data_IF_240143314952
#
_entry.id   IF_240143314952
#
_cell.length_a   1.000
_cell.length_b   1.000
_cell.length_c   1.000
_cell.angle_alpha   90.00
_cell.angle_beta   90.00
_cell.angle_gamma   90.00
#
_symmetry.space_group_name_H-M   'P 1'
#
loop_
_entity.id
_entity.type
_entity.pdbx_description
1 polymer ?
#
# COMPACT_ATOMS: atom_id res chain seq x y z
N UNK A 1 -9.42 -5.28 26.88
CA UNK A 1 -8.37 -4.84 26.41
C UNK A 1 -7.88 -4.69 25.30
N UNK A 2 -8.55 -4.16 24.26
CA UNK A 2 -8.58 -4.31 22.93
C UNK A 2 -7.13 -3.69 22.45
N UNK A 3 -6.48 -4.84 21.11
CA UNK A 3 -5.55 -4.78 21.12
C UNK A 3 -5.45 -3.48 19.80
N UNK A 4 -4.31 -2.76 19.51
CA UNK A 4 -4.41 -2.15 18.09
C UNK A 4 -4.68 -2.99 16.96
N UNK A 5 -5.81 -2.78 15.60
CA UNK A 5 -6.01 -3.07 14.97
C UNK A 5 -4.67 -3.03 14.09
N UNK A 6 -4.18 -4.51 13.14
CA UNK A 6 -2.87 -4.17 12.26
C UNK A 6 -3.63 -3.99 10.64
N UNK A 7 -3.22 -2.70 10.19
CA UNK A 7 -3.92 -2.49 8.94
C UNK A 7 -2.70 -2.12 7.89
N UNK A 8 -2.37 -3.49 6.72
CA UNK A 8 -1.60 -3.30 5.98
C UNK A 8 -2.07 -2.33 4.48
N UNK A 9 -1.05 -1.36 4.76
CA UNK A 9 -1.90 0.24 3.08
C UNK A 9 -0.93 -0.52 2.37
N UNK A 10 -1.79 -0.62 0.95
CA UNK A 10 -0.78 -1.10 -0.51
C UNK A 10 -1.16 0.04 -1.24
N UNK A 11 -0.39 0.81 -1.83
CA UNK A 11 0.06 1.80 -2.18
C UNK A 11 0.86 2.29 -3.22
N UNK A 12 0.87 2.28 -4.87
CA UNK A 12 2.33 2.70 -5.37
C UNK A 12 2.09 4.08 -5.06
N UNK A 13 3.44 4.99 -5.72
CA UNK A 13 3.62 5.89 -5.69
C UNK A 13 2.60 7.34 -6.46
N UNK A 14 1.84 6.36 -7.40
CA UNK A 14 0.67 7.10 -7.91
C UNK A 14 -0.66 7.26 -7.52
N UNK A 15 -0.53 6.08 -6.49
CA UNK A 15 -1.48 6.19 -5.15
C UNK A 15 -2.08 6.85 -4.25
N UNK A 16 -0.46 7.93 -3.90
CA UNK A 16 -0.93 8.78 -2.72
C UNK A 16 -1.59 9.49 -3.06
N UNK A 17 -2.37 10.03 -2.50
CA UNK A 17 -3.66 11.55 -2.53
C UNK A 17 -3.93 11.54 -1.30
N UNK A 18 -4.96 12.93 -1.17
CA UNK A 18 -5.77 13.34 -0.09
C UNK A 18 -6.82 12.16 0.50
N UNK A 19 -7.36 11.54 -0.57
CA UNK A 19 -8.43 10.59 -0.17
C UNK A 19 -7.05 9.32 0.37
N UNK A 20 -6.82 8.39 0.00
CA UNK A 20 -5.92 8.15 1.02
C UNK A 20 -5.69 8.51 2.23
N UNK A 21 -5.02 9.96 2.76
CA UNK A 21 -5.19 10.41 3.86
C UNK A 21 -5.82 10.26 4.10
N UNK A 22 -7.11 10.78 4.09
CA UNK A 22 -8.59 11.57 4.12
C UNK A 22 -9.14 8.97 5.27
N UNK A 23 -8.82 8.90 4.26
CA UNK A 23 -9.70 6.87 5.02
C UNK A 23 -8.31 7.16 6.18
N UNK A 24 -6.83 6.79 5.84
CA UNK A 24 -6.22 6.47 7.00
C UNK A 24 -6.77 7.54 8.51
N UNK A 25 -7.06 8.68 8.17
CA UNK A 25 -7.11 9.51 9.55
C UNK A 25 -8.68 8.95 10.01
N UNK A 26 -9.36 8.54 9.11
CA UNK A 26 -10.82 8.28 9.29
C UNK A 26 -11.02 6.96 10.48
N UNK A 27 -10.00 5.76 9.73
CA UNK A 27 -9.71 4.60 10.34
C UNK A 27 -9.62 4.65 11.75
N UNK A 28 -8.52 5.11 11.65
CA UNK A 28 -7.99 6.12 13.45
C UNK A 28 -8.90 6.42 14.59
N UNK A 29 -10.51 7.04 13.58
CA UNK A 29 -11.24 7.49 14.29
C UNK A 29 -12.09 6.53 14.90
N UNK A 30 -11.90 5.03 13.98
CA UNK A 30 -13.08 4.06 14.37
C UNK A 30 -12.41 3.31 15.62
N UNK A 31 -10.99 3.59 16.11
CA UNK A 31 -10.59 2.65 17.03
C UNK A 31 -9.10 2.75 16.64
N UNK A 32 -8.25 2.29 17.99
CA UNK A 32 -6.73 1.80 17.67
C UNK A 32 -5.89 1.64 16.84
N UNK A 33 -5.23 1.61 15.82
CA UNK A 33 -4.58 1.15 14.78
C UNK A 33 -3.32 1.30 14.38
N UNK A 34 -2.54 0.32 14.14
CA UNK A 34 -1.16 1.00 13.35
C UNK A 34 -0.88 0.17 11.96
N UNK A 35 -0.64 1.19 11.13
CA UNK A 35 -0.76 1.04 9.62
C UNK A 35 0.60 0.26 9.32
N UNK A 36 0.65 -0.50 8.19
CA UNK A 36 2.40 -0.81 7.72
C UNK A 36 2.45 -0.44 6.61
N UNK A 37 2.68 0.34 5.75
CA UNK A 37 2.53 0.53 4.33
C UNK A 37 3.33 -0.58 3.48
N UNK A 38 3.16 -0.78 2.42
CA UNK A 38 4.00 -1.96 1.35
C UNK A 38 3.47 -1.09 -0.22
N UNK A 39 4.39 -0.57 0.06
CA UNK A 39 5.14 -0.52 -1.83
C UNK A 39 5.74 -1.12 -3.05
N UNK A 40 4.73 -1.62 -3.79
CA UNK A 40 5.34 -2.80 -4.58
C UNK A 40 6.42 -2.05 -5.44
N UNK A 41 7.24 -2.36 -5.40
CA UNK A 41 8.46 -1.94 -6.30
C UNK A 41 7.99 -1.59 -7.98
N UNK A 42 8.71 -0.73 -8.60
CA UNK A 42 8.41 -0.92 -10.10
C UNK A 42 8.89 -0.88 -11.03
N UNK A 43 8.72 -2.25 -11.95
CA UNK A 43 9.46 -2.57 -12.41
C UNK A 43 9.87 -1.36 -13.92
N UNK A 44 11.33 -1.04 -14.15
CA UNK A 44 11.40 -0.22 -15.11
C UNK A 44 11.67 -0.94 -16.53
N UNK A 45 10.51 -0.69 -17.25
CA UNK A 45 10.29 -1.97 -18.62
C UNK A 45 11.50 -2.01 -19.26
N UNK A 46 12.65 -1.32 -19.71
CA UNK A 46 14.00 -1.14 -20.25
C UNK A 46 15.00 -0.73 -19.82
N UNK A 47 14.76 -0.60 -18.45
CA UNK A 47 16.13 -0.23 -17.62
C UNK A 47 16.57 -1.50 -16.69
N UNK A 48 15.88 -2.70 -17.22
CA UNK A 48 16.71 -3.98 -16.56
C UNK A 48 18.05 -4.19 -17.30
N UNK A 49 18.09 -3.90 -18.30
CA UNK A 49 19.36 -4.07 -19.33
C UNK A 49 20.78 -4.11 -18.55
N UNK A 50 20.75 -2.93 -17.48
CA UNK A 50 22.25 -2.58 -16.59
C UNK A 50 21.69 -2.33 -15.37
N UNK A 51 20.64 -1.91 -15.14
CA UNK A 51 20.32 -1.30 -13.88
C UNK A 51 18.99 -1.84 -13.03
N UNK A 52 19.09 -2.70 -12.47
CA UNK A 52 18.56 -3.84 -11.76
C UNK A 52 18.04 -3.04 -10.91
N UNK A 53 19.00 -1.85 -10.59
CA UNK A 53 17.90 -1.46 -9.21
C UNK A 53 17.67 -0.31 -9.45
N UNK A 54 17.33 0.23 -9.79
CA UNK A 54 16.58 1.60 -10.80
C UNK A 54 15.03 1.35 -10.14
N UNK A 55 14.33 0.39 -10.78
CA UNK A 55 13.15 0.44 -9.76
C UNK A 55 12.67 0.68 -8.32
N UNK A 56 13.89 -0.41 -7.61
CA UNK A 56 14.19 -0.50 -6.24
C UNK A 56 14.54 0.62 -5.23
N UNK A 57 15.32 1.46 -6.14
CA UNK A 57 15.86 2.55 -5.71
C UNK A 57 15.10 3.90 -5.61
N UNK A 58 14.16 3.78 -6.66
CA UNK A 58 12.83 4.98 -6.45
C UNK A 58 11.39 3.90 -5.38
N UNK A 59 11.11 3.27 -5.06
CA UNK A 59 10.72 2.68 -4.48
C UNK A 59 10.51 2.30 -2.97
N UNK A 60 12.17 2.68 -2.76
CA UNK A 60 13.12 2.83 -1.64
C UNK A 60 12.66 4.26 -1.05
N UNK A 61 13.10 5.35 -2.06
CA UNK A 61 13.04 6.48 -1.71
C UNK A 61 11.25 7.14 -1.54
N UNK A 62 10.62 6.43 -2.33
CA UNK A 62 9.05 6.78 -2.01
C UNK A 62 8.71 6.52 -0.74
N UNK A 63 9.03 5.25 -0.30
CA UNK A 63 8.35 4.70 0.82
C UNK A 63 8.96 5.16 1.70
N UNK A 64 10.30 5.77 2.00
CA UNK A 64 10.57 6.72 3.15
C UNK A 64 9.89 8.30 2.97
N UNK A 65 10.04 8.28 2.21
CA UNK A 65 9.31 10.19 1.77
C UNK A 65 7.35 10.07 2.16
N UNK A 66 6.98 8.47 2.13
CA UNK A 66 5.69 8.28 2.15
C UNK A 66 5.25 7.99 3.78
N UNK A 67 6.75 7.22 4.55
CA UNK A 67 6.12 6.82 5.64
C UNK A 67 6.28 8.61 6.75
N UNK A 68 7.61 9.03 5.56
CA UNK A 68 7.75 10.32 6.89
C UNK A 68 6.30 11.08 6.68
N UNK A 69 5.60 11.29 5.82
CA UNK A 69 4.05 12.27 5.60
C UNK A 69 3.29 11.72 6.32
N UNK A 70 3.00 10.35 6.24
CA UNK A 70 2.63 10.06 7.40
C UNK A 70 2.05 10.18 8.73
N UNK A 71 3.55 10.20 8.98
CA UNK A 71 4.01 10.95 10.90
C UNK A 71 3.58 11.98 10.97
N UNK A 72 4.17 13.00 9.78
CA UNK A 72 3.87 14.13 10.02
C UNK A 72 2.53 14.41 10.57
N UNK A 73 1.40 13.77 9.42
CA UNK A 73 0.37 13.69 9.82
C UNK A 73 -0.62 13.61 11.24
N UNK A 74 0.26 12.57 11.78
CA UNK A 74 -0.31 12.76 13.32
C UNK A 74 -0.68 11.11 13.09
N UNK A 75 -0.53 10.39 12.25
CA UNK A 75 -0.79 8.53 12.23
C UNK A 75 -0.02 7.93 12.45
N UNK A 76 -0.07 6.47 13.05
CA UNK A 76 0.76 5.46 13.76
C UNK A 76 1.09 4.52 12.82
N UNK A 77 2.08 5.01 12.12
CA UNK A 77 2.85 3.81 10.96
C UNK A 77 4.03 3.35 11.14
N UNK A 78 3.70 2.35 12.02
CA UNK A 78 4.87 1.30 12.41
C UNK A 78 6.16 1.24 11.36
N UNK A 79 5.77 0.68 10.07
CA UNK A 79 6.93 0.57 9.33
C UNK A 79 5.97 0.66 7.75
N UNK A 80 7.18 0.77 7.01
CA UNK A 80 7.08 0.89 5.76
C UNK A 80 8.49 -0.29 4.69
N UNK A 81 7.43 -0.88 3.93
CA UNK A 81 8.07 -1.97 3.13
C UNK A 81 8.43 -1.79 1.69
N UNK A 82 9.53 -2.07 0.85
CA UNK A 82 9.10 -2.55 -0.32
C UNK A 82 8.91 -3.49 -0.64
N UNK A 83 7.59 -4.11 -1.37
CA UNK A 83 8.16 -5.19 -2.18
C UNK A 83 7.74 -5.86 -3.46
N UNK A 84 7.24 -7.13 -3.63
CA UNK A 84 6.85 -7.74 -4.42
C UNK A 84 6.91 -6.44 -6.11
N UNK A 85 7.25 -6.69 -7.34
CA UNK A 85 6.75 -5.75 -7.91
C UNK A 85 5.15 -6.19 -8.90
N UNK A 86 4.93 -7.57 -8.28
CA UNK A 86 3.10 -8.19 -8.73
C UNK A 86 2.96 -7.35 -7.00
N UNK A 87 1.61 -6.90 -7.15
CA UNK A 87 0.97 -6.45 -6.02
C UNK A 87 0.37 -7.36 -5.09
N UNK A 88 0.11 -8.77 -5.62
CA UNK A 88 -0.69 -9.63 -5.13
C UNK A 88 0.59 -10.20 -4.66
N UNK A 89 1.18 -10.71 -4.90
CA UNK A 89 2.20 -11.20 -4.84
C UNK A 89 3.61 -10.44 -3.71
N UNK A 90 2.72 -9.00 -3.12
CA UNK A 90 3.62 -8.28 -2.36
C UNK A 90 2.86 -7.92 -1.29
N UNK A 91 1.66 -8.32 -1.59
CA UNK A 91 0.34 -8.83 -0.13
C UNK A 91 0.60 -9.96 0.15
N UNK A 92 0.81 -11.08 -0.97
CA UNK A 92 0.76 -12.07 0.03
C UNK A 92 1.55 -12.99 1.16
N UNK A 93 3.34 -12.22 0.47
CA UNK A 93 3.97 -12.45 1.10
C UNK A 93 4.33 -11.76 2.39
N UNK A 94 3.84 -10.92 2.36
CA UNK A 94 3.69 -9.53 3.82
C UNK A 94 2.62 -10.56 5.01
N UNK A 95 1.30 -10.78 4.35
CA UNK A 95 0.43 -11.68 5.23
C UNK A 95 1.21 -12.77 5.50
N UNK A 96 1.80 -13.51 4.85
CA UNK A 96 2.22 -14.92 5.36
C UNK A 96 3.74 -14.28 6.26
N UNK A 97 4.39 -13.24 6.44
CA UNK A 97 5.49 -12.65 7.27
C UNK A 97 4.92 -12.32 8.63
N UNK A 98 3.69 -11.53 8.26
CA UNK A 98 2.98 -10.93 9.80
C UNK A 98 1.80 -10.60 9.58
N UNK A 99 1.35 -10.32 10.95
CA UNK A 99 -0.60 -11.15 10.75
C UNK A 99 -1.29 -9.32 10.66
N UNK A 100 -2.40 -9.49 9.68
CA UNK A 100 -3.11 -8.31 9.83
C UNK A 100 -4.39 -8.63 9.69
N UNK A 101 -5.18 -7.25 10.27
CA UNK A 101 -6.62 -7.34 10.28
C UNK A 101 -7.20 -6.92 8.96
N UNK A 102 -6.67 -6.20 8.45
CA UNK A 102 -7.07 -5.54 7.78
C UNK A 102 -6.44 -5.48 6.54
N UNK A 103 -6.59 -4.71 4.90
CA UNK A 103 -6.19 -4.39 3.78
C UNK A 103 -6.85 -2.90 3.33
N UNK A 104 -5.74 -1.91 3.32
CA UNK A 104 -6.20 -0.96 2.16
C UNK A 104 -5.60 -0.68 1.23
N UNK A 105 -6.20 -1.05 -0.02
CA UNK A 105 -5.69 -0.61 -1.25
C UNK A 105 -6.18 0.52 -1.67
N UNK A 106 -4.71 1.27 -2.20
CA UNK A 106 -5.37 2.69 -2.63
C UNK A 106 -4.89 2.65 -4.44
N UNK A 107 -5.44 2.79 -4.94
CA UNK A 107 -5.33 2.67 -6.58
C UNK A 107 -5.85 4.03 -7.25
N UNK A 108 -5.40 4.34 -8.65
CA UNK A 108 -5.65 5.70 -9.68
C UNK A 108 -7.70 5.11 -10.50
N UNK A 109 -7.62 6.16 -11.13
CA UNK A 109 -9.18 5.36 -11.28
C UNK A 109 -8.98 4.12 -12.20
N UNK A 110 -10.18 3.44 -12.34
CA UNK A 110 -9.63 2.41 -13.31
C UNK A 110 -9.38 2.79 -14.64
N UNK A 111 -9.46 3.44 -15.33
CA UNK A 111 -9.00 4.10 -16.85
C UNK A 111 -7.42 4.25 -16.60
N UNK A 112 -7.15 4.04 -15.41
CA UNK A 112 -5.45 4.52 -15.70
C UNK A 112 -4.19 3.95 -14.73
N UNK A 113 -5.62 2.88 -13.55
CA UNK A 113 -4.46 1.78 -12.91
C UNK A 113 -4.83 0.40 -13.47
N UNK A 114 -3.29 -0.10 -13.16
CA UNK A 114 -3.16 -1.64 -14.05
C UNK A 114 -3.69 -2.46 -13.13
N UNK A 115 -3.69 -1.78 -11.25
CA UNK A 115 -4.24 -3.13 -10.24
C UNK A 115 -5.87 -2.87 -10.52
N UNK A 116 -6.37 -2.39 -10.87
CA UNK A 116 -7.85 -2.25 -10.91
C UNK A 116 -8.32 -3.19 -12.54
N UNK A 117 -7.21 -3.41 -13.72
CA UNK A 117 -7.66 -3.87 -14.63
C UNK A 117 -7.14 -5.50 -14.03
N UNK A 118 -6.96 -5.61 -12.98
CA UNK A 118 -6.51 -7.14 -12.76
C UNK A 118 -7.20 -7.32 -11.52
N UNK A 119 -8.28 -6.29 -11.11
CA UNK A 119 -9.35 -6.31 -9.98
C UNK A 119 -8.31 -6.69 -8.63
N UNK A 120 -6.98 -6.33 -8.10
CA UNK A 120 -6.06 -6.14 -6.91
C UNK A 120 -6.90 -6.47 -5.70
N UNK A 121 -8.51 -5.50 -5.72
CA UNK A 121 -8.86 -5.80 -4.01
C UNK A 121 -9.37 -6.87 -3.67
N UNK A 122 -10.37 -7.44 -5.21
CA UNK A 122 -11.16 -8.74 -4.83
C UNK A 122 -10.30 -10.23 -4.64
N UNK A 123 -9.08 -9.73 -5.66
CA UNK A 123 -7.95 -10.49 -5.37
C UNK A 123 -7.31 -10.58 -3.85
N UNK A 124 -6.81 -9.73 -3.49
CA UNK A 124 -6.41 -9.40 -2.47
C UNK A 124 -6.78 -10.04 -1.37
N UNK A 125 -8.24 -9.79 -1.23
CA UNK A 125 -9.37 -10.28 -0.24
C UNK A 125 -9.36 -12.14 -0.47
N UNK A 126 -9.37 -12.34 -1.26
CA UNK A 126 -9.91 -13.97 -1.34
C UNK A 126 -8.42 -14.81 -1.55
N UNK A 127 -6.95 -14.04 -1.58
CA UNK A 127 -5.64 -14.36 -1.08
C UNK A 127 -5.39 -14.30 0.26
N UNK A 128 -6.10 -13.28 1.09
CA UNK A 128 -5.54 -13.16 2.37
C UNK A 128 -6.81 -13.29 3.22
N UNK A 129 -8.13 -13.89 2.58
CA UNK A 129 -9.29 -13.71 3.61
C UNK A 129 -9.75 -12.59 4.56
N UNK A 130 -8.66 -11.36 4.58
CA UNK A 130 -9.36 -10.36 5.20
C UNK A 130 -9.66 -9.36 4.48
N UNK A 131 -10.93 -8.19 5.38
CA UNK A 131 -11.41 -6.99 4.74
C UNK A 131 -10.39 -6.37 3.87
N UNK A 132 -10.95 -5.72 2.77
CA UNK A 132 -10.06 -5.06 1.96
C UNK A 132 -11.04 -4.28 1.98
N UNK A 133 -10.38 -2.49 1.83
CA UNK A 133 -10.90 -1.37 2.42
C UNK A 133 -10.11 -0.96 0.23
N UNK A 134 -11.53 -0.43 -0.60
CA UNK A 134 -10.61 0.06 -1.85
C UNK A 134 -10.69 1.82 -1.69
N UNK A 135 -9.65 2.54 -2.04
CA UNK A 135 -9.39 3.74 -1.87
C UNK A 135 -9.19 4.06 -3.40
N UNK A 136 -9.86 4.74 -4.00
CA UNK A 136 -9.91 5.34 -5.36
C UNK A 136 -9.29 6.83 -5.25
N UNK A 137 -8.03 6.90 -5.79
CA UNK A 137 -8.07 8.22 -5.88
C UNK A 137 -7.89 9.19 -7.14
N UNK A 138 -8.28 10.73 -6.67
CA UNK A 138 -8.69 11.36 -8.30
C UNK A 138 -7.50 11.46 -8.99
N UNK A 139 -7.76 11.37 -10.50
CA UNK A 139 -6.81 11.94 -11.32
C UNK A 139 -6.66 13.17 -11.67
N UNK A 140 -5.08 13.65 -11.28
CA UNK A 140 -5.36 15.05 -11.48
C UNK A 140 -4.13 15.42 -11.73
#
# INVERSE_FOLDING_TARGET
MSAEARVLVVANRTAECPELLDALRKRTMHGPCEFTLLVPSTPHGIAWAGDMHAGGEEAEQHRIAFLEELREEGLNVADAKVGDPDPLAAIQDECNFSEYDEVIVSTLPLHISKWLHIDLPSKAKAATGLPVTHIVGSAS
#
